data_IF_386623992391
#
_entry.id   IF_386623992391
#
_cell.length_a   1.000
_cell.length_b   1.000
_cell.length_c   1.000
_cell.angle_alpha   90.00
_cell.angle_beta   90.00
_cell.angle_gamma   90.00
#
_symmetry.space_group_name_H-M   'P 1'
#
loop_
_entity.id
_entity.type
_entity.pdbx_description
1 polymer ?
#
# COMPACT_ATOMS: atom_id res chain seq x y z
N UNK A 1 7.19 1.56 -4.11
CA UNK A 1 6.09 1.71 -2.60
C UNK A 1 5.52 0.03 -2.55
N UNK A 2 4.82 -0.57 -3.41
CA UNK A 2 4.70 -2.51 -3.19
C UNK A 2 5.75 -2.93 -4.01
N UNK A 3 5.12 -3.79 -5.08
CA UNK A 3 5.84 -4.64 -6.18
C UNK A 3 6.03 -3.86 -7.00
N UNK A 4 7.20 -3.45 -7.83
CA UNK A 4 7.44 -2.66 -9.16
C UNK A 4 7.11 -3.00 -9.83
N UNK A 5 6.53 -3.18 -10.64
CA UNK A 5 6.24 -3.59 -11.97
C UNK A 5 7.71 -3.34 -12.90
N UNK A 6 7.68 -2.13 -13.32
CA UNK A 6 8.91 -1.38 -13.67
C UNK A 6 10.46 -2.37 -13.14
N UNK A 7 10.41 -2.87 -12.02
CA UNK A 7 11.39 -3.66 -11.89
C UNK A 7 11.47 -5.54 -12.43
N UNK A 8 9.62 -6.07 -12.11
CA UNK A 8 9.68 -7.02 -12.63
C UNK A 8 10.40 -6.77 -13.87
N UNK A 9 9.87 -5.89 -14.88
CA UNK A 9 10.13 -5.78 -16.35
C UNK A 9 11.89 -5.62 -16.49
N UNK A 10 12.48 -5.41 -15.55
CA UNK A 10 13.97 -4.93 -15.59
C UNK A 10 14.66 -6.40 -15.63
N UNK A 11 13.60 -7.21 -14.71
CA UNK A 11 14.31 -8.96 -14.23
C UNK A 11 14.48 -9.63 -15.88
N UNK A 12 12.68 -9.07 -15.86
CA UNK A 12 12.68 -10.13 -17.23
C UNK A 12 13.39 -9.91 -18.87
N UNK A 13 14.09 -8.40 -18.54
CA UNK A 13 14.54 -8.06 -19.73
C UNK A 13 15.96 -8.38 -19.57
N UNK A 14 16.78 -8.42 -18.31
CA UNK A 14 18.23 -9.42 -18.23
C UNK A 14 17.94 -10.52 -18.85
N UNK A 15 16.97 -11.61 -18.70
CA UNK A 15 16.52 -12.77 -18.71
C UNK A 15 16.94 -12.65 -20.30
N UNK A 16 16.47 -12.08 -21.49
CA UNK A 16 16.58 -12.04 -22.57
C UNK A 16 17.63 -11.34 -23.16
N UNK A 17 18.14 -10.76 -22.72
CA UNK A 17 19.74 -10.21 -22.98
C UNK A 17 19.10 -8.67 -23.37
N UNK A 18 18.23 -8.03 -23.20
CA UNK A 18 17.51 -6.59 -23.89
C UNK A 18 18.03 -5.72 -23.12
N UNK A 19 19.02 -4.92 -24.12
CA UNK A 19 20.00 -4.00 -22.88
C UNK A 19 18.83 -2.98 -22.79
N UNK A 20 18.17 -2.13 -23.63
CA UNK A 20 17.14 -1.08 -23.71
C UNK A 20 16.24 -1.08 -22.46
N UNK A 21 15.55 -2.39 -22.56
CA UNK A 21 14.60 -2.58 -21.69
C UNK A 21 15.28 -2.66 -20.29
N UNK A 22 16.35 -3.06 -20.11
CA UNK A 22 17.14 -3.34 -18.87
C UNK A 22 17.45 -1.95 -18.51
N UNK A 23 17.94 -1.06 -19.43
CA UNK A 23 18.29 0.33 -18.87
C UNK A 23 17.06 1.19 -18.44
N UNK A 24 15.94 0.72 -19.44
CA UNK A 24 14.82 1.32 -18.93
C UNK A 24 14.16 1.05 -17.77
N UNK A 25 14.02 0.03 -17.52
CA UNK A 25 13.19 -0.65 -16.10
C UNK A 25 13.95 -0.22 -15.31
N UNK A 26 15.39 -0.15 -15.19
CA UNK A 26 16.32 0.54 -14.02
C UNK A 26 15.67 1.96 -14.17
N UNK A 27 16.05 2.69 -14.70
CA UNK A 27 15.88 4.50 -14.90
C UNK A 27 14.44 4.51 -14.32
N UNK A 28 13.48 3.61 -14.33
CA UNK A 28 11.62 3.92 -14.20
C UNK A 28 11.66 3.30 -12.98
N UNK A 29 12.37 2.75 -12.20
CA UNK A 29 12.29 1.30 -11.10
C UNK A 29 11.08 2.43 -9.83
N UNK A 30 11.59 3.55 -9.68
CA UNK A 30 10.42 4.27 -8.36
C UNK A 30 9.66 5.26 -9.13
N UNK A 31 9.18 5.18 -10.18
CA UNK A 31 8.48 6.05 -10.88
C UNK A 31 7.11 5.78 -10.46
N UNK A 32 6.35 7.09 -10.01
CA UNK A 32 5.21 6.58 -9.75
C UNK A 32 4.61 7.57 -8.30
N UNK A 33 3.41 7.67 -7.81
CA UNK A 33 2.67 8.03 -6.90
C UNK A 33 2.42 7.29 -5.79
N UNK A 34 3.37 7.83 -4.69
CA UNK A 34 3.40 6.92 -3.39
C UNK A 34 1.96 6.83 -2.75
N UNK A 35 1.82 5.55 -2.61
CA UNK A 35 0.17 5.27 -2.05
C UNK A 35 -0.30 5.71 -1.10
N UNK A 36 0.06 6.20 0.19
CA UNK A 36 -0.22 7.45 0.95
C UNK A 36 -0.72 8.45 0.42
N UNK A 37 -0.03 9.24 -0.98
CA UNK A 37 -0.14 10.42 -1.15
C UNK A 37 -1.78 10.45 -2.35
N UNK A 38 -1.64 9.22 -3.03
CA UNK A 38 -2.86 8.68 -3.93
C UNK A 38 -3.83 8.84 -3.24
N UNK A 39 -4.27 8.00 -2.30
CA UNK A 39 -5.27 7.53 -1.43
C UNK A 39 -5.78 8.79 -0.61
N UNK A 40 -4.97 9.79 -0.14
CA UNK A 40 -5.35 11.35 0.16
C UNK A 40 -6.09 12.08 -1.22
N UNK A 41 -5.47 11.88 -2.49
CA UNK A 41 -5.44 12.41 -3.53
C UNK A 41 -7.00 12.42 -4.18
N UNK A 42 -7.30 10.71 -3.85
CA UNK A 42 -8.24 10.25 -4.62
C UNK A 42 -9.47 10.14 -3.55
N UNK A 43 -9.62 10.41 -2.58
CA UNK A 43 -10.84 10.67 -1.64
C UNK A 43 -11.17 12.16 -1.54
N UNK A 44 -10.22 12.92 -1.97
CA UNK A 44 -11.40 13.90 -2.38
C UNK A 44 -12.53 13.96 -2.97
N UNK A 45 -12.43 13.47 -4.18
CA UNK A 45 -13.24 13.11 -5.13
C UNK A 45 -14.27 12.33 -4.70
N UNK A 46 -15.02 11.80 -3.07
CA UNK A 46 -16.10 11.42 -3.44
C UNK A 46 -16.51 10.16 -3.64
N UNK A 47 -15.58 9.51 -3.60
CA UNK A 47 -15.65 8.07 -4.49
C UNK A 47 -14.94 7.07 -3.50
N UNK A 48 -15.40 6.22 -3.46
CA UNK A 48 -14.92 4.84 -3.19
C UNK A 48 -13.81 4.38 -2.84
N UNK A 49 -12.55 4.72 -1.67
CA UNK A 49 -11.35 4.63 -2.64
C UNK A 49 -10.65 3.31 -2.00
N UNK A 50 -9.87 2.35 -2.63
CA UNK A 50 -9.25 1.23 -2.65
C UNK A 50 -7.32 1.28 -2.52
N UNK A 51 -7.20 1.23 -0.74
CA UNK A 51 -5.42 2.16 -1.07
C UNK A 51 -5.02 0.50 -1.28
N UNK A 52 -4.33 0.04 -2.42
CA UNK A 52 -3.28 -1.09 -2.82
C UNK A 52 -2.00 -0.52 -3.00
N UNK A 53 -0.82 -1.86 -3.30
CA UNK A 53 0.78 -1.41 -3.42
C UNK A 53 0.79 -1.15 -2.37
N UNK A 54 1.95 -1.85 -1.63
CA UNK A 54 3.12 -1.54 -0.14
C UNK A 54 2.38 -2.02 0.69
N UNK A 55 0.97 -3.08 0.89
CA UNK A 55 0.13 -2.86 1.86
C UNK A 55 0.88 -4.29 2.52
N UNK A 56 1.36 -4.44 4.07
CA UNK A 56 2.67 -5.42 3.65
C UNK A 56 1.73 -5.76 5.08
N UNK A 57 1.03 -4.77 6.33
CA UNK A 57 0.68 -5.41 7.65
C UNK A 57 -0.50 -4.74 7.84
N UNK A 58 -1.38 -5.42 9.07
CA UNK A 58 -2.42 -4.57 9.84
C UNK A 58 -2.12 -3.10 10.00
N UNK A 59 -0.96 -2.72 10.41
CA UNK A 59 -0.69 -0.84 10.54
C UNK A 59 -0.90 0.19 9.19
N UNK A 60 -0.61 -0.96 8.29
CA UNK A 60 -0.42 -0.19 6.89
C UNK A 60 -1.94 -0.19 6.01
N UNK A 61 -3.10 -1.23 6.67
CA UNK A 61 -4.20 -1.05 6.75
C UNK A 61 -5.02 0.21 7.42
N UNK A 62 -4.47 0.39 8.17
CA UNK A 62 -4.95 1.19 9.15
C UNK A 62 -4.48 2.75 9.08
N UNK A 63 -3.33 2.46 8.65
CA UNK A 63 -2.89 3.93 7.84
C UNK A 63 -3.81 4.37 6.51
N UNK A 64 -3.77 3.42 5.86
CA UNK A 64 -4.65 3.52 4.59
C UNK A 64 -6.11 3.90 4.97
N UNK A 65 -6.48 3.64 5.63
CA UNK A 65 -8.01 3.91 6.10
C UNK A 65 -8.43 5.30 7.04
N UNK A 66 -7.11 5.44 8.05
CA UNK A 66 -7.48 6.57 8.27
C UNK A 66 -6.43 8.01 7.71
N UNK A 67 -6.23 7.52 6.40
CA UNK A 67 -5.73 8.69 5.20
C UNK A 67 -6.89 8.56 4.28
N UNK A 68 -8.67 7.79 4.30
CA UNK A 68 -9.52 8.41 3.97
C UNK A 68 -9.99 7.02 2.99
N UNK A 69 -8.89 5.76 2.73
CA UNK A 69 -9.47 4.60 2.40
C UNK A 69 -10.89 3.92 2.51
N UNK A 70 -11.37 3.38 1.72
CA UNK A 70 -13.07 3.20 2.30
C UNK A 70 -12.48 1.08 2.59
N UNK A 71 -11.02 0.71 2.03
CA UNK A 71 -10.85 -0.96 1.89
C UNK A 71 -9.33 -0.61 1.95
N UNK A 72 -8.82 -1.57 2.09
CA UNK A 72 -7.31 -1.70 1.71
C UNK A 72 -7.13 -2.69 1.03
N UNK A 73 -6.20 -3.22 0.63
CA UNK A 73 -5.49 -4.40 -0.77
C UNK A 73 -4.16 -5.01 -0.38
N UNK A 74 -4.43 -6.18 -0.62
CA UNK A 74 -2.49 -6.88 -0.42
C UNK A 74 -2.46 -8.24 -1.89
N UNK A 75 -1.45 -8.21 -2.37
CA UNK A 75 -1.36 -9.37 -3.32
C UNK A 75 0.10 -9.95 -2.53
N UNK A 76 1.24 -9.49 -3.37
CA UNK A 76 2.73 -9.68 -2.85
C UNK A 76 2.95 -10.29 -1.32
N UNK A 77 2.46 -10.29 -0.49
CA UNK A 77 2.09 -10.70 1.01
C UNK A 77 1.91 -12.55 0.89
N UNK A 78 0.36 -12.19 -0.04
CA UNK A 78 -0.06 -13.34 0.09
C UNK A 78 0.20 -14.80 -0.98
N UNK A 79 1.29 -14.34 -1.76
CA UNK A 79 2.02 -14.98 -3.31
C UNK A 79 2.67 -16.21 -2.70
N UNK A 80 3.74 -15.87 -1.25
CA UNK A 80 4.51 -16.98 -0.80
C UNK A 80 3.62 -18.03 0.22
N UNK A 81 2.55 -17.04 1.02
CA UNK A 81 1.53 -18.43 1.78
C UNK A 81 0.95 -19.18 0.94
N UNK A 82 0.60 -18.48 -0.60
CA UNK A 82 0.06 -19.41 -1.02
C UNK A 82 0.06 -20.29 -2.60
N UNK A 83 1.79 -20.39 -2.17
CA UNK A 83 2.69 -21.66 -2.82
C UNK A 83 2.48 -22.29 -2.14
N UNK A 84 2.18 -22.43 -1.14
CA UNK A 84 2.30 -23.49 0.49
C UNK A 84 1.12 -24.04 0.48
N UNK A 85 -0.03 -23.44 0.78
CA UNK A 85 -1.08 -24.11 1.10
C UNK A 85 -2.44 -23.06 1.28
N UNK A 86 -3.80 -22.85 1.41
CA UNK A 86 -4.86 -22.18 1.83
C UNK A 86 -4.55 -22.15 3.13
N UNK A 87 -4.10 -22.89 4.10
CA UNK A 87 -4.21 -22.74 5.32
C UNK A 87 -3.02 -21.77 5.71
N UNK A 88 -1.78 -21.56 4.92
CA UNK A 88 -0.68 -20.74 5.07
C UNK A 88 -1.52 -19.00 4.83
N UNK A 89 -2.15 -18.78 4.01
CA UNK A 89 -3.10 -17.69 3.31
C UNK A 89 -3.53 -17.09 4.56
N UNK A 90 -4.56 -18.42 5.09
CA UNK A 90 -5.47 -17.50 6.30
C UNK A 90 -4.50 -17.33 7.55
N UNK A 91 -3.73 -18.07 8.05
CA UNK A 91 -2.34 -17.25 8.71
C UNK A 91 -2.27 -15.92 8.47
N UNK A 92 -1.76 -15.91 7.48
CA UNK A 92 -1.15 -14.52 7.40
C UNK A 92 -2.22 -13.72 7.32
N UNK A 93 -3.32 -13.99 6.97
CA UNK A 93 -4.45 -13.17 6.63
C UNK A 93 -4.86 -12.44 8.25
N UNK A 94 -4.78 -13.79 8.97
CA UNK A 94 -5.34 -13.91 10.33
C UNK A 94 -4.39 -12.70 11.15
N UNK A 95 -3.14 -12.84 10.63
CA UNK A 95 -2.48 -12.24 11.99
C UNK A 95 -2.32 -10.61 10.95
N UNK A 96 -2.89 -10.44 10.22
CA UNK A 96 -2.81 -8.80 9.55
C UNK A 96 -4.14 -8.44 9.91
N UNK A 97 -5.09 -8.97 10.24
CA UNK A 97 -5.77 -8.84 11.30
C UNK A 97 -5.80 -8.35 12.92
N UNK A 98 -4.97 -9.30 13.42
CA UNK A 98 -4.89 -8.90 14.64
C UNK A 98 -4.04 -7.69 15.00
N UNK A 99 -3.03 -7.41 13.79
CA UNK A 99 -2.27 -6.46 13.53
C UNK A 99 -3.28 -5.28 14.12
N UNK A 100 -3.93 -5.21 12.86
CA UNK A 100 -4.81 -4.38 12.87
C UNK A 100 -5.72 -3.94 13.77
N UNK A 101 -6.84 -4.75 14.45
CA UNK A 101 -7.08 -4.46 15.42
C UNK A 101 -6.19 -3.76 16.79
N UNK A 102 -4.59 -4.56 17.22
CA UNK A 102 -3.91 -3.78 17.93
C UNK A 102 -3.80 -1.93 17.50
N UNK A 103 -3.84 -2.03 16.51
CA UNK A 103 -3.53 -0.83 15.69
C UNK A 103 -4.94 -0.07 16.26
N UNK A 104 -6.15 -0.44 16.12
CA UNK A 104 -7.36 0.38 16.28
C UNK A 104 -7.57 0.57 17.85
N UNK A 105 -7.06 -0.61 18.50
CA UNK A 105 -6.96 -0.48 20.17
C UNK A 105 -6.24 0.82 20.56
N UNK A 106 -5.00 0.90 20.23
CA UNK A 106 -4.12 2.05 20.38
C UNK A 106 -4.38 3.80 19.52
N UNK A 107 -5.45 3.52 18.93
CA UNK A 107 -5.92 4.68 18.29
C UNK A 107 -7.35 5.04 19.01
N UNK A 108 -7.50 3.55 19.75
CA UNK A 108 -9.24 4.29 20.81
C UNK A 108 -10.24 4.51 19.27
N UNK A 109 -9.85 3.48 18.54
CA UNK A 109 -10.77 3.36 17.27
C UNK A 109 -12.01 1.58 17.94
N UNK A 110 -12.95 1.84 18.39
CA UNK A 110 -13.62 1.00 18.38
C UNK A 110 -14.28 -0.08 17.21
N UNK A 111 -14.11 0.70 16.18
CA UNK A 111 -14.18 0.03 14.53
C UNK A 111 -13.69 1.06 13.60
N UNK A 112 -14.24 0.33 12.60
CA UNK A 112 -13.51 0.51 11.44
C UNK A 112 -13.89 2.35 10.09
N UNK A 113 -15.04 2.62 10.75
CA UNK A 113 -15.54 4.23 10.66
C UNK A 113 -15.28 4.90 11.66
N UNK A 114 -14.77 4.58 13.14
CA UNK A 114 -13.88 5.69 13.76
C UNK A 114 -12.79 5.22 13.44
N UNK A 115 -12.04 4.48 12.75
CA UNK A 115 -10.48 4.57 12.14
C UNK A 115 -10.39 5.53 10.74
N UNK A 116 -11.60 5.73 9.88
CA UNK A 116 -11.63 6.51 9.34
C UNK A 116 -11.72 7.96 9.09
N UNK A 117 -11.82 8.60 10.73
CA UNK A 117 -12.10 9.97 11.26
C UNK A 117 -11.05 10.48 12.38
N UNK A 118 -9.86 8.83 12.80
CA UNK A 118 -9.14 9.13 13.70
C UNK A 118 -7.72 10.46 13.18
N UNK A 119 -7.18 10.88 14.07
CA UNK A 119 -5.98 12.05 14.01
C UNK A 119 -4.78 11.09 13.49
N UNK A 120 -4.68 11.79 11.98
CA UNK A 120 -3.35 11.28 11.39
C UNK A 120 -2.31 12.84 11.43
N UNK A 121 -0.82 12.30 11.64
CA UNK A 121 0.02 13.75 11.21
C UNK A 121 0.88 12.48 10.04
N UNK A 122 0.84 13.89 9.08
CA UNK A 122 1.79 13.84 7.83
C UNK A 122 2.46 14.23 7.61
N UNK A 123 3.86 13.52 7.55
CA UNK A 123 4.78 14.38 7.58
C UNK A 123 6.04 13.86 6.36
N UNK A 124 7.44 14.48 6.59
CA UNK A 124 8.22 14.33 5.14
C UNK A 124 7.94 14.70 4.28
N UNK A 125 8.16 14.10 3.16
CA UNK A 125 7.99 13.73 1.86
C UNK A 125 6.72 13.64 1.56
N UNK A 126 5.90 12.81 2.32
CA UNK A 126 4.48 12.94 1.55
C UNK A 126 4.02 14.39 2.05
N UNK A 127 4.05 15.01 2.79
CA UNK A 127 3.32 16.25 3.18
C UNK A 127 4.22 17.12 2.03
N UNK A 128 5.35 17.06 2.11
CA UNK A 128 5.67 18.25 1.14
C UNK A 128 4.94 17.88 -0.31
N UNK A 129 4.71 16.99 -1.04
CA UNK A 129 4.19 16.64 -2.07
C UNK A 129 2.93 16.94 -1.95
N UNK A 130 2.11 16.64 -0.87
CA UNK A 130 0.17 17.04 -1.01
C UNK A 130 0.47 18.54 -1.02
N UNK A 131 0.90 19.02 0.11
CA UNK A 131 0.88 20.97 -0.10
C UNK A 131 1.36 21.01 -1.50
N UNK A 132 2.17 20.85 -2.14
CA UNK A 132 2.53 21.18 -3.37
C UNK A 132 1.25 20.99 -4.28
N UNK A 133 0.79 19.80 -4.23
CA UNK A 133 -0.53 19.64 -5.26
C UNK A 133 -2.00 20.32 -4.75
N UNK A 134 -1.69 20.75 -3.73
CA UNK A 134 -3.03 21.27 -2.90
C UNK A 134 -4.03 20.58 -1.98
N UNK A 135 -2.95 19.39 -1.50
CA UNK A 135 -4.14 18.86 -0.74
C UNK A 135 -3.49 19.10 0.97
#
# INVERSE_FOLDING_TARGET
GGTSWAGVEYYRALDRGDAVSEHLGGLFWDWGIPTAASVVECASCGLPVIATGGVRTGIDIAKSIALGASLSGTALPLVAPAMKNADAVIDRLSCMISELEIAMFLCGCPDVADLKTAPVVIGGRIREMLDARGF
#
